data_IF_918309202409
#
_entry.id   IF_918309202409
#
_cell.length_a   1.000
_cell.length_b   1.000
_cell.length_c   1.000
_cell.angle_alpha   90.00
_cell.angle_beta   90.00
_cell.angle_gamma   90.00
#
_symmetry.space_group_name_H-M   'P 1'
#
loop_
_entity.id
_entity.type
_entity.pdbx_description
1 polymer ?
#
# COMPACT_ATOMS: atom_id res chain seq x y z
N UNK A 1 42.81 -7.72 34.96
CA UNK A 1 43.09 -8.84 33.67
C UNK A 1 41.51 -8.32 33.39
N UNK A 2 41.02 -7.60 32.27
CA UNK A 2 39.62 -7.46 31.60
C UNK A 2 40.03 -7.87 29.96
N UNK A 3 39.63 -9.40 29.97
CA UNK A 3 39.28 -9.79 28.14
C UNK A 3 38.08 -9.20 27.68
N UNK A 4 38.73 -8.48 26.94
CA UNK A 4 37.83 -8.15 25.94
C UNK A 4 37.30 -8.91 24.81
N UNK A 5 35.86 -9.21 24.72
CA UNK A 5 35.10 -10.52 24.11
C UNK A 5 34.20 -10.28 23.02
N UNK A 6 34.12 -8.70 22.93
CA UNK A 6 32.91 -7.70 21.88
C UNK A 6 33.64 -7.42 20.34
N UNK A 7 34.49 -8.09 20.03
CA UNK A 7 35.41 -7.70 18.39
C UNK A 7 34.45 -8.74 17.32
N UNK A 8 34.26 -10.17 17.81
CA UNK A 8 33.67 -10.56 16.73
C UNK A 8 32.61 -10.62 16.24
N UNK A 9 31.32 -9.99 16.77
CA UNK A 9 29.83 -10.39 16.27
C UNK A 9 30.16 -9.40 15.07
N UNK A 10 30.56 -7.76 15.20
CA UNK A 10 30.12 -7.12 13.60
C UNK A 10 31.25 -7.34 12.56
N UNK A 11 32.14 -8.48 12.71
CA UNK A 11 32.83 -8.81 11.68
C UNK A 11 32.05 -9.36 10.29
N UNK A 12 31.06 -10.06 10.95
CA UNK A 12 30.44 -11.32 10.06
C UNK A 12 29.17 -10.56 9.15
N UNK A 13 29.17 -9.16 9.97
CA UNK A 13 27.66 -8.94 9.17
C UNK A 13 27.98 -8.01 8.16
N UNK A 14 28.83 -8.00 7.49
CA UNK A 14 29.37 -7.16 6.12
C UNK A 14 29.94 -7.75 5.43
N UNK A 15 29.55 -9.19 4.92
CA UNK A 15 29.02 -10.13 3.29
C UNK A 15 28.54 -9.01 2.61
N UNK A 16 29.35 -8.23 1.06
CA UNK A 16 28.96 -8.00 0.16
C UNK A 16 27.81 -8.35 -0.45
N UNK A 17 26.88 -9.33 -0.02
CA UNK A 17 25.21 -9.89 -0.11
C UNK A 17 24.58 -9.34 0.72
N UNK A 18 24.75 -8.50 2.30
CA UNK A 18 24.16 -8.11 3.00
C UNK A 18 23.88 -6.76 2.39
N UNK A 19 24.95 -6.08 2.05
CA UNK A 19 24.78 -4.58 1.63
C UNK A 19 23.94 -4.31 0.18
N UNK A 20 24.38 -5.31 -0.89
CA UNK A 20 23.39 -5.74 -1.96
C UNK A 20 21.95 -5.86 -1.54
N UNK A 21 21.60 -6.28 -1.17
CA UNK A 21 19.90 -6.80 -0.48
C UNK A 21 19.56 -5.60 0.67
N UNK A 22 20.92 -4.91 1.47
CA UNK A 22 20.13 -4.05 2.20
C UNK A 22 19.17 -2.75 1.18
N UNK A 23 19.82 -2.73 -0.34
CA UNK A 23 19.88 -1.36 -1.16
C UNK A 23 18.89 -2.09 -1.97
N UNK A 24 18.68 -3.40 -2.73
CA UNK A 24 17.50 -3.65 -3.36
C UNK A 24 16.18 -3.92 -3.11
N UNK A 25 16.17 -4.26 -1.61
CA UNK A 25 14.97 -4.05 -0.71
C UNK A 25 14.03 -2.79 -1.05
N UNK A 26 13.89 -1.79 -0.68
CA UNK A 26 13.26 -0.74 -0.55
C UNK A 26 12.31 -0.45 -2.08
N UNK A 27 13.68 -0.92 -2.86
CA UNK A 27 13.30 -0.54 -4.39
C UNK A 27 12.21 -1.24 -4.67
N UNK A 28 12.33 -2.84 -4.37
CA UNK A 28 11.41 -3.28 -4.97
C UNK A 28 9.82 -3.01 -3.86
N UNK A 29 9.93 -2.89 -2.68
CA UNK A 29 8.55 -2.52 -2.10
C UNK A 29 8.49 -1.26 -2.64
N UNK A 30 8.77 -0.35 -2.76
CA UNK A 30 8.08 0.78 -3.49
C UNK A 30 7.72 0.68 -5.08
N UNK A 31 8.32 -0.07 -5.98
CA UNK A 31 7.93 -0.56 -6.78
C UNK A 31 6.44 -1.40 -7.14
N UNK A 32 6.81 -2.34 -6.07
CA UNK A 32 5.38 -3.26 -6.00
C UNK A 32 4.07 -2.67 -5.70
N UNK A 33 4.56 -1.17 -4.26
CA UNK A 33 3.18 -0.48 -3.81
C UNK A 33 2.85 0.34 -4.95
N UNK A 34 3.85 0.83 -5.49
CA UNK A 34 3.33 1.40 -6.96
C UNK A 34 2.69 0.80 -7.54
N UNK A 35 2.82 -0.30 -8.43
CA UNK A 35 2.25 -1.48 -8.96
C UNK A 35 0.75 -1.51 -8.47
N UNK A 36 0.85 -2.12 -7.13
CA UNK A 36 -0.71 -1.96 -6.52
C UNK A 36 -1.89 -0.83 -6.96
N UNK A 37 -1.28 0.10 -6.42
CA UNK A 37 -1.88 1.61 -6.55
C UNK A 37 -2.33 1.94 -7.73
N UNK A 38 -2.00 1.54 -9.00
CA UNK A 38 -1.91 1.78 -10.09
C UNK A 38 -2.89 0.67 -10.70
N UNK A 39 -2.55 -0.47 -10.29
CA UNK A 39 -3.66 -1.75 -10.79
C UNK A 39 -5.24 -1.07 -9.93
N UNK A 40 -5.46 -0.84 -8.96
CA UNK A 40 -6.77 -0.82 -8.20
C UNK A 40 -7.10 0.68 -9.02
N UNK A 41 -6.67 1.38 -9.33
CA UNK A 41 -7.05 2.84 -9.80
C UNK A 41 -7.42 2.31 -10.88
N UNK A 42 -7.45 1.87 -12.04
CA UNK A 42 -7.54 1.10 -13.50
C UNK A 42 -8.68 0.33 -12.98
N UNK A 43 -8.78 -0.65 -12.20
CA UNK A 43 -9.66 -1.49 -11.19
C UNK A 43 -10.93 -0.65 -11.56
N UNK A 44 -10.81 0.15 -10.88
CA UNK A 44 -11.66 1.54 -9.89
C UNK A 44 -12.98 1.19 -11.14
N UNK A 45 -12.36 2.39 -11.88
CA UNK A 45 -12.73 2.42 -13.52
C UNK A 45 -13.74 1.18 -14.61
N UNK A 46 -13.63 0.17 -13.78
CA UNK A 46 -14.18 -0.64 -14.68
C UNK A 46 -15.22 -1.59 -13.14
N UNK A 47 -14.91 -1.36 -11.77
CA UNK A 47 -15.90 -1.69 -10.62
C UNK A 47 -17.41 -0.50 -10.99
N UNK A 48 -16.50 0.74 -11.02
CA UNK A 48 -17.75 1.99 -10.64
C UNK A 48 -18.29 1.66 -12.16
N UNK A 49 -17.78 1.74 -13.48
CA UNK A 49 -18.95 1.69 -14.48
C UNK A 49 -19.63 0.56 -14.39
N UNK A 50 -19.76 -0.37 -13.74
CA UNK A 50 -20.82 -1.15 -13.55
C UNK A 50 -22.38 -0.62 -12.99
N UNK A 51 -21.74 0.09 -11.46
CA UNK A 51 -23.06 0.79 -11.22
C UNK A 51 -23.49 2.46 -11.72
N UNK A 52 -23.00 2.90 -12.23
CA UNK A 52 -22.89 4.62 -12.65
C UNK A 52 -22.83 4.89 -14.47
N UNK A 53 -22.34 3.50 -14.71
CA UNK A 53 -21.58 3.88 -16.34
C UNK A 53 -20.06 4.48 -16.55
N UNK A 54 -19.57 4.76 -17.50
CA UNK A 54 -18.75 5.21 -18.40
C UNK A 54 -18.39 6.45 -18.54
N UNK A 55 -18.49 7.70 -17.54
CA UNK A 55 -18.67 8.99 -17.93
C UNK A 55 -17.32 9.92 -17.29
N UNK A 56 -17.54 11.28 -17.97
CA UNK A 56 -16.55 12.27 -17.73
C UNK A 56 -16.33 12.34 -15.69
N UNK A 57 -17.13 12.67 -15.06
CA UNK A 57 -17.71 12.40 -13.59
C UNK A 57 -17.15 11.37 -12.54
N UNK A 58 -17.05 9.78 -13.59
CA UNK A 58 -16.61 8.83 -13.21
C UNK A 58 -15.10 8.67 -12.75
N UNK A 59 -14.72 8.83 -14.18
CA UNK A 59 -13.08 9.23 -14.47
C UNK A 59 -12.23 10.16 -13.43
N UNK A 60 -13.00 11.37 -13.16
CA UNK A 60 -12.50 12.53 -12.50
C UNK A 60 -12.57 12.16 -11.27
N UNK A 61 -13.55 11.83 -10.45
CA UNK A 61 -13.77 11.22 -9.19
C UNK A 61 -13.12 9.81 -8.72
N UNK A 62 -12.47 9.07 -9.50
CA UNK A 62 -11.88 7.78 -9.26
C UNK A 62 -10.40 8.37 -9.11
N UNK A 63 -10.08 9.59 -10.17
CA UNK A 63 -8.30 10.24 -10.29
C UNK A 63 -8.09 10.74 -8.92
N UNK A 64 -9.46 11.75 -8.47
CA UNK A 64 -9.14 12.81 -7.89
C UNK A 64 -9.15 11.98 -6.17
N UNK A 65 -9.77 11.11 -6.11
CA UNK A 65 -10.19 10.36 -4.84
C UNK A 65 -8.87 9.55 -4.27
N UNK A 66 -8.47 8.74 -5.44
CA UNK A 66 -7.24 8.27 -5.46
C UNK A 66 -6.08 8.81 -4.61
N UNK A 67 -5.76 9.88 -5.88
CA UNK A 67 -4.82 11.26 -5.89
C UNK A 67 -4.56 11.58 -3.86
N UNK A 68 -6.22 12.08 -3.96
CA UNK A 68 -5.96 12.68 -2.31
C UNK A 68 -5.89 11.48 -1.73
N UNK A 69 -6.61 10.26 -1.80
CA UNK A 69 -5.95 9.04 -0.26
C UNK A 69 -4.15 9.29 -0.47
N UNK A 70 -3.55 8.47 -1.83
CA UNK A 70 -2.25 8.86 -2.33
C UNK A 70 -1.84 9.96 -1.18
N UNK A 71 -2.18 11.13 -1.06
CA UNK A 71 -1.27 12.27 -0.89
C UNK A 71 -1.28 12.56 0.92
N UNK A 72 -2.71 12.27 0.92
CA UNK A 72 -3.08 12.03 2.74
C UNK A 72 -2.31 11.01 3.01
N UNK A 73 -2.24 9.72 2.45
CA UNK A 73 -1.34 8.50 2.53
C UNK A 73 0.21 9.12 2.60
N UNK A 74 1.26 9.63 1.85
CA UNK A 74 2.16 10.45 1.79
C UNK A 74 2.42 10.94 2.86
N UNK A 75 1.37 11.88 3.73
CA UNK A 75 1.57 12.70 4.37
C UNK A 75 2.18 11.93 5.91
N UNK A 76 0.91 11.37 5.90
CA UNK A 76 1.02 10.43 7.32
C UNK A 76 2.08 8.97 6.90
N UNK A 77 2.42 8.68 6.08
CA UNK A 77 3.41 7.73 6.10
C UNK A 77 5.10 8.22 6.48
N UNK A 78 5.27 9.89 5.99
CA UNK A 78 6.33 10.80 5.82
C UNK A 78 6.19 11.07 7.73
N UNK A 79 5.38 11.17 8.37
CA UNK A 79 5.17 11.43 9.59
C UNK A 79 5.22 10.02 10.50
N UNK A 80 5.02 9.09 10.02
CA UNK A 80 5.41 7.39 10.48
C UNK A 80 6.64 7.23 10.69
N UNK A 81 7.22 7.33 9.29
CA UNK A 81 8.61 7.10 9.11
C UNK A 81 9.47 8.10 9.65
N UNK A 82 9.20 9.18 10.33
CA UNK A 82 10.55 10.15 10.74
C UNK A 82 10.22 9.68 12.46
N UNK A 83 8.95 9.31 12.74
CA UNK A 83 8.99 9.10 14.28
C UNK A 83 9.64 7.89 14.49
N UNK A 84 9.77 7.01 13.76
CA UNK A 84 9.99 5.32 14.11
C UNK A 84 11.20 5.37 14.25
N UNK A 85 11.87 4.03 14.80
CA UNK A 85 12.92 3.91 15.22
C UNK A 85 13.36 2.65 14.39
N UNK A 86 14.36 2.16 13.49
CA UNK A 86 14.49 1.35 12.71
C UNK A 86 13.64 -0.17 12.66
N UNK A 87 13.83 -0.44 13.81
CA UNK A 87 12.71 -1.87 14.36
C UNK A 87 11.13 -1.47 14.12
N UNK A 88 10.96 -0.16 15.19
CA UNK A 88 9.58 0.02 14.72
C UNK A 88 9.65 0.29 13.14
N UNK A 89 9.57 0.97 12.40
CA UNK A 89 9.77 1.74 11.26
C UNK A 89 9.06 0.05 10.26
N UNK A 90 10.30 -1.06 10.13
CA UNK A 90 9.61 -2.20 10.19
C UNK A 90 8.51 -3.04 10.56
N UNK A 91 8.11 -2.62 11.89
CA UNK A 91 6.58 -2.92 12.45
C UNK A 91 5.36 -2.29 11.46
N UNK A 92 5.84 -0.93 11.67
CA UNK A 92 5.07 -0.23 10.58
C UNK A 92 4.27 -0.69 9.18
N UNK A 93 5.86 -0.50 8.86
CA UNK A 93 5.51 -0.87 6.87
C UNK A 93 5.01 -2.30 6.96
N UNK A 94 5.01 -3.65 7.67
CA UNK A 94 4.74 -4.81 7.98
C UNK A 94 2.91 -4.83 8.03
N UNK A 95 3.01 -4.02 9.18
CA UNK A 95 1.20 -3.72 9.62
C UNK A 95 0.31 -2.59 8.33
N UNK A 96 1.46 -1.76 7.69
CA UNK A 96 1.03 -1.04 6.10
C UNK A 96 0.65 -1.44 5.53
N UNK A 97 1.18 -2.79 4.90
CA UNK A 97 0.96 -3.73 4.32
C UNK A 97 -0.22 -4.76 4.31
N UNK A 98 -0.39 -5.24 5.58
CA UNK A 98 -1.49 -5.94 6.07
C UNK A 98 -2.67 -5.08 6.00
N UNK A 99 -2.80 -3.88 6.32
CA UNK A 99 -3.92 -3.02 6.34
C UNK A 99 -4.41 -2.64 5.11
N UNK A 100 -3.53 -2.40 4.08
CA UNK A 100 -3.43 -2.33 2.82
C UNK A 100 -4.37 -3.90 1.91
N UNK A 101 -4.03 -4.56 2.33
CA UNK A 101 -4.23 -5.88 1.73
C UNK A 101 -5.49 -6.28 2.37
N UNK A 102 -6.14 -5.73 3.68
CA UNK A 102 -7.24 -5.88 4.13
C UNK A 102 -8.38 -5.01 3.55
N UNK A 103 -7.98 -3.51 3.38
CA UNK A 103 -8.58 -2.55 2.31
C UNK A 103 -8.79 -2.84 0.97
N UNK A 104 -7.70 -3.32 0.85
CA UNK A 104 -7.97 -3.98 -0.76
C UNK A 104 -9.14 -4.87 -0.81
N UNK A 105 -9.31 -5.64 -0.01
CA UNK A 105 -10.05 -6.69 0.17
C UNK A 105 -11.76 -6.26 0.31
N UNK A 106 -11.40 -5.62 0.78
CA UNK A 106 -12.69 -4.97 1.21
C UNK A 106 -13.45 -3.91 0.11
N UNK A 107 -12.52 -3.77 -0.60
CA UNK A 107 -13.34 -2.98 -2.09
C UNK A 107 -14.46 -3.79 -2.39
N UNK A 108 -14.11 -5.56 -3.14
CA UNK A 108 -15.07 -6.37 -3.14
C UNK A 108 -17.04 -6.28 -2.14
N UNK A 109 -17.02 -5.56 -1.13
CA UNK A 109 -18.16 -5.41 -0.60
C UNK A 109 -18.19 -4.18 -0.52
N UNK A 110 -17.69 -3.44 -0.12
CA UNK A 110 -18.06 -1.71 0.42
C UNK A 110 -18.42 -0.97 -0.73
N UNK A 111 -18.54 -1.05 -2.16
CA UNK A 111 -18.47 -0.73 -3.39
C UNK A 111 -19.78 -0.82 -3.61
N UNK A 112 -20.51 -1.89 -3.17
CA UNK A 112 -21.82 -2.17 -3.21
C UNK A 112 -22.85 -1.16 -1.81
N UNK A 113 -22.22 -1.32 -0.76
CA UNK A 113 -23.08 -0.51 0.18
C UNK A 113 -22.31 0.81 0.23
N UNK A 114 -21.55 1.48 -0.42
CA UNK A 114 -21.51 3.01 -1.03
C UNK A 114 -22.11 3.21 -1.83
N UNK A 115 -22.59 2.59 -2.98
CA UNK A 115 -23.52 2.81 -3.97
C UNK A 115 -24.82 3.15 -3.68
N UNK A 116 -25.54 1.88 -2.68
CA UNK A 116 -26.48 1.67 -2.24
C UNK A 116 -26.85 3.14 -1.34
N UNK A 117 -26.25 2.96 -0.31
CA UNK A 117 -26.31 4.22 0.46
C UNK A 117 -26.21 6.03 -0.22
N UNK A 118 -25.59 5.94 -1.21
CA UNK A 118 -25.43 7.21 -2.10
C UNK A 118 -26.84 7.22 -3.00
N UNK A 119 -27.67 6.14 -3.35
CA UNK A 119 -28.74 6.22 -3.96
C UNK A 119 -29.54 6.80 -2.98
N UNK A 120 -30.03 6.32 -1.93
CA UNK A 120 -30.86 6.76 -0.71
C UNK A 120 -30.39 8.45 -0.70
N UNK A 121 -29.40 8.78 -0.66
CA UNK A 121 -28.95 10.69 -0.63
C UNK A 121 -29.99 11.32 -1.22
N UNK A 122 -30.41 12.28 -1.13
CA UNK A 122 -30.80 13.18 -2.43
C UNK A 122 -30.13 14.11 -2.64
N UNK A 123 -28.74 12.98 -2.88
CA UNK A 123 -27.47 14.03 -3.94
C UNK A 123 -27.46 14.03 -5.34
N UNK A 124 -27.56 15.47 -5.88
CA UNK A 124 -27.08 15.29 -7.31
C UNK A 124 -26.24 13.79 -8.08
N UNK A 125 -26.64 13.69 -9.07
CA UNK A 125 -26.05 12.66 -9.84
C UNK A 125 -24.40 12.44 -9.55
N UNK A 126 -23.42 13.89 -10.34
CA UNK A 126 -22.21 13.55 -10.11
C UNK A 126 -21.80 13.30 -8.30
N UNK A 127 -22.83 13.86 -7.66
CA UNK A 127 -22.26 14.18 -6.00
C UNK A 127 -22.44 12.44 -5.54
N UNK A 128 -23.05 11.63 -6.12
CA UNK A 128 -23.43 10.26 -6.10
C UNK A 128 -22.08 9.58 -6.38
N UNK A 129 -21.52 9.69 -7.30
CA UNK A 129 -20.34 9.25 -7.94
C UNK A 129 -19.24 9.72 -7.04
N UNK A 130 -19.21 11.07 -6.63
CA UNK A 130 -18.17 11.13 -6.15
C UNK A 130 -17.98 10.72 -4.66
N UNK A 131 -19.42 10.29 -3.95
CA UNK A 131 -19.23 9.71 -2.86
C UNK A 131 -19.34 8.22 -2.77
N UNK A 132 -19.73 7.94 -3.66
CA UNK A 132 -19.36 5.83 -3.65
C UNK A 132 -18.18 6.20 -3.87
N UNK A 133 -17.63 6.70 -5.12
CA UNK A 133 -15.87 6.68 -5.12
C UNK A 133 -14.95 6.45 -4.16
N UNK A 134 -15.39 7.90 -3.36
CA UNK A 134 -14.69 8.51 -2.14
C UNK A 134 -15.17 7.16 -0.34
N UNK A 135 -16.01 6.56 -0.45
CA UNK A 135 -16.44 6.09 0.37
C UNK A 135 -15.59 4.20 -0.09
N UNK A 136 -15.27 3.89 -0.95
CA UNK A 136 -14.69 3.27 -1.69
C UNK A 136 -13.54 2.72 -1.71
N UNK A 137 -12.46 4.22 -2.00
CA UNK A 137 -11.32 4.11 -2.67
C UNK A 137 -10.07 5.11 -1.25
N UNK A 138 -10.63 5.83 -0.71
CA UNK A 138 -10.46 6.94 -0.11
C UNK A 138 -9.04 5.82 0.90
N UNK A 139 -10.04 5.34 1.69
CA UNK A 139 -8.97 4.39 2.85
C UNK A 139 -7.71 3.59 2.19
N UNK A 140 -8.19 2.85 1.39
CA UNK A 140 -7.24 1.68 0.36
C UNK A 140 -5.75 2.86 0.13
N UNK A 141 -6.29 3.98 -0.72
CA UNK A 141 -5.02 4.72 -1.32
C UNK A 141 -4.51 5.62 -0.62
N UNK A 142 -5.17 5.68 0.44
CA UNK A 142 -4.33 6.35 2.00
C UNK A 142 -3.22 5.31 2.69
N UNK A 143 -4.47 4.74 2.97
CA UNK A 143 -3.13 3.37 3.25
C UNK A 143 -1.46 2.45 1.98
N UNK A 144 -2.33 2.27 0.97
CA UNK A 144 -1.23 2.37 0.04
C UNK A 144 -0.02 3.44 0.03
N UNK A 145 -0.45 5.20 -0.11
CA UNK A 145 0.00 6.04 -0.19
C UNK A 145 1.32 6.31 0.70
N UNK A 146 0.59 5.79 2.09
CA UNK A 146 1.55 5.41 2.94
C UNK A 146 3.00 4.52 2.96
N UNK A 147 3.08 3.76 2.04
CA UNK A 147 4.11 2.48 1.83
C UNK A 147 5.08 3.37 1.39
N UNK A 148 5.16 4.12 0.20
CA UNK A 148 6.40 4.47 -0.29
C UNK A 148 7.30 5.67 0.90
N UNK A 149 7.14 6.58 1.63
CA UNK A 149 7.40 7.44 2.21
C UNK A 149 8.08 6.74 4.11
N UNK A 150 7.50 5.64 4.11
CA UNK A 150 7.86 4.78 5.45
C UNK A 150 9.11 3.84 4.85
N UNK A 151 9.19 3.67 3.77
CA UNK A 151 10.25 2.97 3.30
C UNK A 151 11.07 4.05 2.86
N UNK A 152 10.93 5.24 1.81
CA UNK A 152 12.05 6.04 2.11
C UNK A 152 13.01 6.45 3.43
N UNK A 153 12.09 6.62 4.78
CA UNK A 153 12.86 6.65 5.85
C UNK A 153 13.59 5.87 6.39
N UNK A 154 13.06 4.59 6.20
CA UNK A 154 13.46 3.38 6.37
C UNK A 154 15.66 3.36 5.39
N UNK A 155 15.10 3.36 3.81
CA UNK A 155 16.19 3.64 3.38
C UNK A 155 16.93 4.41 3.50
N UNK A 156 16.70 5.91 3.60
CA UNK A 156 17.30 7.10 4.35
C UNK A 156 18.66 7.22 5.25
N UNK A 157 17.58 6.56 6.58
CA UNK A 157 18.62 6.21 7.63
C UNK A 157 20.24 5.09 7.22
N UNK A 158 20.23 4.55 6.44
CA UNK A 158 20.90 3.23 5.76
C UNK A 158 21.35 4.06 5.17
N UNK A 159 21.53 5.27 4.39
CA UNK A 159 21.99 5.82 2.76
C UNK A 159 23.19 6.98 3.42
N UNK A 160 24.17 6.68 2.93
CA UNK A 160 25.31 8.06 2.83
C UNK A 160 25.26 8.67 1.35
N UNK A 161 24.05 8.13 0.70
CA UNK A 161 23.97 9.15 -0.47
C UNK A 161 22.31 9.49 -1.10
N UNK A 162 21.85 10.28 -0.28
CA UNK A 162 20.89 10.76 0.30
C UNK A 162 19.67 10.70 -1.01
N UNK A 163 20.30 12.06 -1.86
CA UNK A 163 20.18 12.46 -3.27
C UNK A 163 19.29 11.07 -4.17
N UNK A 164 20.70 9.97 -4.08
CA UNK A 164 20.72 8.83 -4.86
C UNK A 164 19.51 7.82 -4.28
N UNK A 165 19.57 7.57 -3.01
CA UNK A 165 18.21 7.13 -2.97
C UNK A 165 17.19 7.63 -2.83
N UNK A 166 16.63 8.78 -2.55
CA UNK A 166 15.68 9.28 -3.13
C UNK A 166 15.05 9.00 -4.90
N UNK A 167 15.73 9.59 -5.60
CA UNK A 167 15.80 9.33 -7.36
C UNK A 167 15.87 7.96 -7.55
N UNK A 168 16.51 6.75 -6.89
CA UNK A 168 16.00 5.47 -6.33
C UNK A 168 15.01 4.99 -6.71
N UNK A 169 14.12 5.68 -5.51
CA UNK A 169 12.79 5.19 -5.03
C UNK A 169 11.78 5.72 -5.79
N UNK A 170 12.04 7.13 -6.76
CA UNK A 170 11.15 7.61 -7.21
C UNK A 170 10.88 6.55 -8.62
N UNK A 171 12.28 6.32 -9.31
CA UNK A 171 12.47 5.61 -10.45
C UNK A 171 11.71 4.44 -10.47
N UNK A 172 11.92 3.71 -9.60
CA UNK A 172 11.30 2.51 -9.11
C UNK A 172 9.78 2.61 -9.12
N UNK A 173 9.49 3.50 -7.95
CA UNK A 173 8.22 3.78 -8.48
C UNK A 173 7.07 4.18 -9.44
N UNK A 174 7.53 4.77 -10.51
CA UNK A 174 7.26 4.87 -11.65
C UNK A 174 7.71 3.80 -12.64
N UNK A 175 9.00 3.05 -12.49
CA UNK A 175 8.48 1.78 -12.84
C UNK A 175 7.88 0.94 -12.66
N UNK A 176 7.15 0.72 -11.46
CA UNK A 176 6.24 -0.11 -11.02
C UNK A 176 4.73 0.31 -11.24
N UNK A 177 4.59 1.57 -11.26
CA UNK A 177 3.12 2.52 -11.89
C UNK A 177 3.20 1.89 -12.92
N UNK A 178 4.00 2.26 -13.92
CA UNK A 178 3.80 1.73 -15.30
C UNK A 178 3.61 0.86 -15.98
N UNK A 179 4.49 -0.47 -15.14
CA UNK A 179 4.31 -1.56 -14.88
C UNK A 179 2.80 -2.30 -14.54
N UNK A 180 2.23 -1.95 -13.71
CA UNK A 180 1.13 -1.64 -12.64
C UNK A 180 -0.24 -1.52 -13.93
N UNK A 181 -0.20 -0.47 -14.50
CA UNK A 181 -0.95 0.20 -14.85
C UNK A 181 -1.02 -0.39 -16.77
N UNK A 182 0.03 -0.90 -17.48
CA UNK A 182 0.07 -1.91 -18.68
C UNK A 182 -0.50 -3.30 -18.24
N UNK A 183 0.01 -3.67 -17.08
CA UNK A 183 -0.13 -4.97 -16.88
C UNK A 183 -1.96 -5.43 -16.76
N UNK A 184 -2.17 -4.58 -15.88
CA UNK A 184 -4.00 -4.39 -15.28
C UNK A 184 -4.53 -4.13 -17.36
N UNK A 185 -4.42 -2.79 -17.54
CA UNK A 185 -5.13 -2.67 -18.83
C UNK A 185 -5.40 -3.80 -20.11
N UNK A 186 -3.68 -4.59 -20.30
CA UNK A 186 -3.78 -5.43 -21.30
C UNK A 186 -3.89 -6.68 -21.10
N UNK A 187 -3.02 -7.07 -19.70
CA UNK A 187 -3.45 -8.56 -19.09
C UNK A 187 -4.15 -9.12 -18.27
N UNK A 188 -4.31 -8.59 -17.45
CA UNK A 188 -5.08 -8.71 -15.97
C UNK A 188 -6.71 -8.42 -16.17
N UNK A 189 -6.75 -7.90 -16.52
CA UNK A 189 -8.32 -6.89 -16.81
C UNK A 189 -8.92 -8.55 -17.87
N UNK A 190 -8.25 -8.51 -19.10
CA UNK A 190 -8.99 -9.73 -20.01
C UNK A 190 -8.91 -10.65 -19.49
N UNK A 191 -7.57 -11.19 -18.49
CA UNK A 191 -7.27 -12.50 -18.03
C UNK A 191 -8.25 -12.78 -16.85
N UNK A 192 -8.53 -12.12 -16.05
CA UNK A 192 -9.01 -12.59 -15.16
C UNK A 192 -10.05 -11.53 -14.05
N UNK A 193 -10.54 -11.05 -14.75
CA UNK A 193 -11.84 -9.93 -14.31
C UNK A 193 -11.62 -9.15 -13.19
N UNK A 194 -12.09 -7.84 -12.69
CA UNK A 194 -12.15 -6.85 -11.79
C UNK A 194 -11.82 -7.78 -10.61
N UNK A 195 -12.74 -8.53 -10.00
CA UNK A 195 -12.57 -9.29 -8.54
C UNK A 195 -11.56 -10.14 -8.32
N UNK A 196 -10.97 -10.96 -9.26
CA UNK A 196 -9.67 -11.36 -8.85
C UNK A 196 -8.75 -10.68 -8.78
N UNK A 197 -8.35 -9.79 -9.96
CA UNK A 197 -7.29 -8.94 -9.41
C UNK A 197 -7.36 -8.16 -7.94
N UNK A 198 -8.25 -7.71 -8.00
CA UNK A 198 -8.30 -7.11 -6.17
C UNK A 198 -8.08 -8.32 -5.03
N UNK A 199 -8.56 -9.29 -5.14
CA UNK A 199 -8.03 -10.51 -4.51
C UNK A 199 -6.65 -10.51 -4.85
N UNK A 200 -5.71 -10.80 -6.00
CA UNK A 200 -4.67 -11.18 -6.03
C UNK A 200 -3.50 -9.85 -5.32
N UNK A 201 -3.79 -8.66 -5.65
CA UNK A 201 -3.23 -7.55 -4.84
C UNK A 201 -3.06 -7.23 -3.13
N UNK A 202 -4.64 -7.90 -2.90
CA UNK A 202 -4.84 -8.28 -1.07
C UNK A 202 -3.91 -9.09 -1.16
N UNK A 203 -3.90 -10.25 -2.01
CA UNK A 203 -2.62 -11.36 -1.31
C UNK A 203 -0.95 -11.15 -1.35
N UNK A 204 -0.56 -10.28 -2.57
CA UNK A 204 0.50 -9.99 -2.86
C UNK A 204 1.06 -8.78 -1.94
N UNK A 205 -0.06 -7.98 -1.27
CA UNK A 205 0.05 -7.10 -0.38
C UNK A 205 0.55 -7.76 0.95
N UNK A 206 -0.43 -8.98 1.42
CA UNK A 206 -0.58 -9.44 2.53
C UNK A 206 1.09 -10.37 2.64
N UNK A 207 1.21 -10.76 2.12
CA UNK A 207 2.13 -12.02 1.46
C UNK A 207 4.09 -10.94 1.75
N UNK A 208 3.78 -9.93 1.00
CA UNK A 208 4.98 -8.53 1.40
C UNK A 208 4.73 -8.52 2.58
N UNK A 209 3.53 -8.24 3.55
CA UNK A 209 3.46 -7.64 4.74
C UNK A 209 4.30 -8.94 5.55
N UNK A 210 4.19 -9.87 5.47
CA UNK A 210 4.61 -11.44 6.04
C UNK A 210 5.98 -11.25 5.86
N UNK A 211 6.43 -11.13 4.61
CA UNK A 211 7.75 -10.71 4.62
C UNK A 211 8.64 -10.14 5.56
N UNK A 212 7.84 -8.91 5.25
CA UNK A 212 8.21 -7.80 5.70
C UNK A 212 8.36 -7.55 7.67
N UNK A 213 7.69 -8.47 8.01
CA UNK A 213 7.29 -8.71 9.48
C UNK A 213 8.68 -9.21 9.85
N UNK A 214 9.22 -8.77 10.98
CA UNK A 214 10.64 -9.32 11.79
C UNK A 214 10.12 -10.29 12.84
N UNK A 215 8.49 -10.40 13.73
CA UNK A 215 8.10 -11.64 14.29
C UNK A 215 6.98 -12.33 14.07
N UNK A 216 6.74 -13.47 14.31
CA UNK A 216 5.28 -13.63 14.39
C UNK A 216 4.10 -13.48 15.12
N UNK A 217 4.80 -13.03 16.17
CA UNK A 217 4.50 -12.29 17.59
C UNK A 217 3.40 -10.68 16.90
N UNK A 218 3.48 -10.20 16.14
CA UNK A 218 2.52 -9.54 15.84
C UNK A 218 1.85 -9.74 14.89
N UNK A 219 1.58 -10.79 14.67
CA UNK A 219 0.73 -11.47 13.41
C UNK A 219 -0.72 -11.58 15.03
N UNK A 220 -0.31 -12.18 16.05
CA UNK A 220 -0.67 -13.21 16.79
C UNK A 220 -1.41 -11.51 17.11
N UNK A 221 -0.88 -11.15 18.15
CA UNK A 221 -1.03 -9.47 18.61
C UNK A 221 -2.40 -9.01 18.26
N UNK A 222 -2.40 -8.84 16.84
CA UNK A 222 -3.31 -8.00 15.98
C UNK A 222 -4.65 -8.69 15.67
N UNK A 223 -4.36 -10.23 15.32
CA UNK A 223 -5.45 -10.95 15.55
C UNK A 223 -6.24 -11.12 16.89
N UNK A 224 -5.56 -10.59 18.01
CA UNK A 224 -6.46 -10.53 19.30
C UNK A 224 -7.54 -9.21 19.59
N UNK A 225 -6.67 -8.43 19.13
CA UNK A 225 -7.09 -6.86 18.85
C UNK A 225 -8.07 -6.60 17.87
N UNK A 226 -8.23 -7.10 16.60
CA UNK A 226 -9.59 -7.28 15.65
C UNK A 226 -10.36 -7.93 16.30
N UNK A 227 -10.06 -9.34 16.58
CA UNK A 227 -11.16 -9.71 17.46
C UNK A 227 -11.47 -9.47 18.74
N UNK A 228 -10.88 -8.63 19.63
CA UNK A 228 -11.77 -7.88 20.95
C UNK A 228 -12.68 -6.89 20.08
N UNK A 229 -12.10 -5.92 18.91
CA UNK A 229 -13.25 -4.99 18.67
C UNK A 229 -14.80 -5.63 17.78
N UNK A 230 -14.63 -6.74 17.23
CA UNK A 230 -15.83 -7.77 16.90
C UNK A 230 -16.67 -8.14 18.00
N UNK A 231 -16.02 -8.52 19.08
CA UNK A 231 -16.68 -9.23 20.16
C UNK A 231 -17.35 -8.44 21.04
N UNK A 232 -17.38 -7.07 21.01
CA UNK A 232 -18.23 -6.12 21.86
C UNK A 232 -19.08 -5.04 20.84
N UNK A 233 -19.45 -5.32 19.72
CA UNK A 233 -20.73 -5.15 19.04
C UNK A 233 -21.60 -5.85 18.27
#
# INVERSE_FOLDING_TARGET
MRIVTTSNTQAQRNSPISQFVSSVWPLALVFLASACVMVIEIVAGRLIARHVGTSLYTWTSIIAVVLAGVALGNYLGGWIGDRSNERSSRNALSLLFFVSALLSLSILWVHWIAFDLAATLALSWPMRILFGVTATFLLPSIALGAISPVVAAVALRRSTRIGGTIGGLYAWGSIGAIAGTLATGFVLIPAFGTSLILFIVALCLGLIGFIVAPSLKSIVGLGVLFGVALATS
#
